data_IF_898633458559
#
_entry.id   IF_898633458559
#
_cell.length_a   1.000
_cell.length_b   1.000
_cell.length_c   1.000
_cell.angle_alpha   90.00
_cell.angle_beta   90.00
_cell.angle_gamma   90.00
#
_symmetry.space_group_name_H-M   'P 1'
#
loop_
_entity.id
_entity.type
_entity.pdbx_description
1 polymer ?
#
# COMPACT_ATOMS: atom_id res chain seq x y z
N UNK A 1 0.41 -27.24 -5.23
CA UNK A 1 -0.89 -26.48 -5.59
C UNK A 1 -0.88 -25.63 -7.11
N UNK A 2 0.51 -25.28 -8.15
CA UNK A 2 0.52 -24.45 -8.91
C UNK A 2 0.20 -25.55 -10.02
N UNK A 3 0.46 -26.58 -10.41
CA UNK A 3 0.26 -27.83 -10.69
C UNK A 3 -1.46 -28.11 -10.69
N UNK A 4 -1.86 -28.06 -9.61
CA UNK A 4 -2.98 -28.44 -9.53
C UNK A 4 -4.57 -27.35 -10.29
N UNK A 5 -3.64 -26.24 -9.59
CA UNK A 5 -4.26 -25.01 -10.60
C UNK A 5 -4.55 -24.97 -11.36
N UNK A 6 -3.22 -25.28 -12.27
CA UNK A 6 -3.07 -25.28 -13.93
C UNK A 6 -4.19 -26.52 -14.32
N UNK A 7 -3.99 -27.85 -13.64
CA UNK A 7 -4.99 -28.75 -14.01
C UNK A 7 -6.67 -28.37 -14.01
N UNK A 8 -6.88 -27.82 -12.70
CA UNK A 8 -8.29 -27.58 -12.53
C UNK A 8 -7.92 -26.26 -12.12
N UNK A 9 -8.56 -25.16 -12.79
CA UNK A 9 -8.07 -23.98 -12.16
C UNK A 9 -9.60 -23.75 -11.23
N UNK A 10 -9.96 -24.63 -10.87
CA UNK A 10 -11.60 -24.25 -10.22
C UNK A 10 -11.28 -25.28 -8.77
N UNK A 11 -9.89 -25.32 -8.29
CA UNK A 11 -9.92 -26.32 -7.40
C UNK A 11 -9.91 -25.86 -6.10
N UNK A 12 -10.92 -25.35 -5.90
CA UNK A 12 -10.98 -24.54 -4.41
C UNK A 12 -9.55 -24.79 -3.45
N UNK A 13 -9.64 -26.06 -3.15
CA UNK A 13 -9.11 -26.94 -1.98
C UNK A 13 -7.38 -26.42 -2.23
N UNK A 14 -7.07 -26.19 -3.96
CA UNK A 14 -5.90 -26.10 -4.29
C UNK A 14 -5.59 -24.24 -3.96
N UNK A 15 -6.29 -23.69 -4.39
CA UNK A 15 -6.60 -22.08 -3.92
C UNK A 15 -6.50 -21.82 -2.75
N UNK A 16 -7.59 -22.30 -1.93
CA UNK A 16 -7.01 -22.25 -0.40
C UNK A 16 -5.55 -22.22 0.22
N UNK A 17 -4.99 -23.75 -0.21
CA UNK A 17 -3.51 -23.85 0.33
C UNK A 17 -2.49 -22.65 -0.66
N UNK A 18 -3.16 -22.38 -1.54
CA UNK A 18 -2.06 -21.42 -2.28
C UNK A 18 -1.99 -20.28 -1.92
N UNK A 19 -3.64 -19.55 -1.59
CA UNK A 19 -3.81 -18.31 -0.70
C UNK A 19 -2.71 -18.58 1.12
N UNK A 20 -3.20 -19.26 1.63
CA UNK A 20 -2.36 -19.82 2.86
C UNK A 20 -0.75 -19.82 2.74
N UNK A 21 -0.51 -20.34 1.56
CA UNK A 21 1.77 -20.18 0.97
C UNK A 21 2.12 -18.80 1.03
N UNK A 22 0.49 -17.97 0.15
CA UNK A 22 1.08 -16.57 -0.17
C UNK A 22 1.16 -15.77 1.18
N UNK A 23 -0.04 -15.58 2.16
CA UNK A 23 0.01 -15.10 3.37
C UNK A 23 1.31 -15.20 4.38
N UNK A 24 1.75 -16.88 4.49
CA UNK A 24 3.06 -17.61 5.16
C UNK A 24 3.96 -16.19 4.45
N UNK A 25 4.41 -16.60 3.22
CA UNK A 25 5.41 -15.65 2.59
C UNK A 25 4.92 -14.08 2.20
N UNK A 26 4.12 -13.26 2.93
CA UNK A 26 3.63 -12.32 3.21
C UNK A 26 3.30 -11.25 1.66
N UNK A 27 3.07 -12.41 0.93
CA UNK A 27 2.57 -12.12 -0.23
C UNK A 27 0.95 -11.64 -0.34
N UNK A 28 0.70 -10.83 0.25
CA UNK A 28 -0.73 -10.43 0.69
C UNK A 28 -1.82 -10.18 -0.60
N UNK A 29 -1.26 -9.34 -1.60
CA UNK A 29 -2.47 -9.42 -2.90
C UNK A 29 -2.24 -10.58 -3.38
N UNK A 30 -1.17 -11.77 -3.61
CA UNK A 30 -1.93 -12.74 -4.73
C UNK A 30 -2.26 -13.54 -3.79
N UNK A 31 -2.14 -13.50 -2.16
CA UNK A 31 -3.24 -14.34 -1.37
C UNK A 31 -4.51 -13.64 -1.64
N UNK A 32 -4.94 -12.53 -1.78
CA UNK A 32 -6.10 -11.69 -1.93
C UNK A 32 -6.62 -12.13 -3.01
N UNK A 33 -5.92 -12.24 -4.05
CA UNK A 33 -6.73 -12.97 -5.88
C UNK A 33 -7.19 -14.38 -5.38
N UNK A 34 -6.42 -15.26 -4.58
CA UNK A 34 -6.63 -16.89 -4.55
C UNK A 34 -8.05 -16.50 -3.61
N UNK A 35 -8.09 -15.98 -2.85
CA UNK A 35 -9.72 -15.83 -2.13
C UNK A 35 -10.79 -14.92 -2.32
N UNK A 36 -10.53 -14.14 -3.22
CA UNK A 36 -11.69 -13.86 -4.10
C UNK A 36 -12.06 -14.74 -4.96
N UNK A 37 -10.77 -15.54 -6.13
CA UNK A 37 -10.81 -16.41 -6.89
C UNK A 37 -11.91 -17.43 -5.78
N UNK A 38 -11.80 -18.13 -4.82
CA UNK A 38 -12.32 -18.91 -4.28
C UNK A 38 -13.90 -18.22 -3.46
N UNK A 39 -14.06 -17.26 -3.16
CA UNK A 39 -15.63 -16.56 -2.83
C UNK A 39 -15.86 -16.62 -4.33
N UNK A 40 -15.63 -16.21 -5.29
CA UNK A 40 -16.72 -15.80 -6.26
C UNK A 40 -16.99 -17.12 -6.84
N UNK A 41 -16.64 -18.48 -6.41
CA UNK A 41 -16.85 -19.90 -6.74
C UNK A 41 -18.08 -20.67 -5.57
N UNK A 42 -17.54 -20.05 -4.18
CA UNK A 42 -18.08 -20.40 -3.45
C UNK A 42 -17.92 -19.52 -2.22
N UNK A 43 -19.29 -18.29 -2.02
CA UNK A 43 -19.50 -17.82 -1.21
C UNK A 43 -19.61 -17.85 0.29
N UNK A 44 -19.68 -19.53 0.76
CA UNK A 44 -20.23 -20.07 1.90
C UNK A 44 -19.09 -20.11 2.29
N UNK A 45 -17.77 -20.40 1.85
CA UNK A 45 -16.63 -20.37 2.41
C UNK A 45 -16.16 -19.40 3.49
N UNK A 46 -16.63 -19.59 4.28
CA UNK A 46 -16.07 -18.83 5.20
C UNK A 46 -14.49 -18.49 6.01
N UNK A 47 -13.73 -19.52 6.01
CA UNK A 47 -12.42 -19.33 5.88
C UNK A 47 -11.85 -18.17 4.92
N UNK A 48 -12.20 -18.14 3.59
CA UNK A 48 -11.47 -17.29 2.67
C UNK A 48 -12.73 -15.97 2.79
N UNK A 49 -13.40 -15.85 3.60
CA UNK A 49 -14.25 -14.61 3.95
C UNK A 49 -12.93 -13.97 4.80
N UNK A 50 -13.02 -14.52 6.09
CA UNK A 50 -12.45 -13.97 7.01
C UNK A 50 -10.56 -13.60 6.85
N UNK A 51 -9.99 -14.70 5.40
CA UNK A 51 -8.45 -14.48 5.52
C UNK A 51 -8.46 -13.13 4.57
N UNK A 52 -9.76 -13.20 3.56
CA UNK A 52 -10.18 -11.99 2.89
C UNK A 52 -10.12 -10.42 3.66
N UNK A 53 -10.87 -10.77 4.58
CA UNK A 53 -10.79 -9.33 5.29
C UNK A 53 -9.05 -8.73 6.67
N UNK A 54 -8.64 -9.90 6.85
CA UNK A 54 -7.54 -9.44 7.33
C UNK A 54 -6.34 -9.15 6.71
N UNK A 55 -6.25 -10.52 5.19
CA UNK A 55 -5.42 -9.54 4.43
C UNK A 55 -5.36 -8.35 3.50
N UNK A 56 -6.92 -8.08 3.46
CA UNK A 56 -7.06 -6.37 2.95
C UNK A 56 -6.47 -5.34 3.60
N UNK A 57 -6.89 -5.31 5.33
CA UNK A 57 -6.73 -4.55 6.53
C UNK A 57 -4.79 -4.51 6.23
N UNK A 58 -4.43 -5.79 6.40
CA UNK A 58 -3.05 -5.97 6.34
C UNK A 58 -2.31 -4.94 5.09
N UNK A 59 -2.81 -5.39 3.88
CA UNK A 59 -2.07 -5.17 2.79
C UNK A 59 -2.32 -3.73 2.36
N UNK A 60 -3.84 -2.97 2.67
CA UNK A 60 -3.60 -1.42 3.33
C UNK A 60 -2.74 -0.63 4.35
N UNK A 61 -3.04 -1.54 5.20
CA UNK A 61 -1.87 -1.08 6.45
C UNK A 61 -0.30 -0.99 5.66
N UNK A 62 -0.05 -2.02 5.16
CA UNK A 62 1.54 -2.25 4.85
C UNK A 62 1.67 -1.08 3.95
N UNK A 63 0.85 -1.05 2.87
CA UNK A 63 1.08 0.26 1.66
C UNK A 63 0.82 1.73 2.15
N UNK A 64 0.38 1.87 3.00
CA UNK A 64 0.49 3.04 3.41
C UNK A 64 1.53 3.62 4.70
N UNK A 65 1.79 2.27 5.68
CA UNK A 65 3.06 2.42 5.99
C UNK A 65 4.51 2.54 5.12
N UNK A 66 4.46 1.68 4.13
CA UNK A 66 5.73 1.96 3.29
C UNK A 66 5.77 3.44 2.33
N UNK A 67 4.60 3.42 1.82
CA UNK A 67 4.21 5.16 1.26
C UNK A 67 4.70 6.09 2.47
N UNK A 68 4.28 6.36 3.39
CA UNK A 68 4.45 7.06 4.51
C UNK A 68 5.84 7.20 4.83
N UNK A 69 6.77 6.08 5.00
CA UNK A 69 7.77 6.03 5.04
C UNK A 69 9.01 6.62 4.22
N UNK A 70 8.35 6.12 2.91
CA UNK A 70 9.02 6.34 1.11
C UNK A 70 8.96 8.48 1.01
N UNK A 71 7.85 8.87 1.38
CA UNK A 71 7.72 9.93 1.34
C UNK A 71 8.84 11.13 2.52
N UNK A 72 8.51 10.01 4.05
CA UNK A 72 10.00 10.73 4.43
C UNK A 72 10.96 10.81 4.56
N UNK A 73 11.57 9.48 4.02
CA UNK A 73 13.01 9.56 3.09
C UNK A 73 12.97 10.34 2.21
N UNK A 74 11.90 10.71 0.86
CA UNK A 74 12.62 11.65 -0.06
C UNK A 74 12.58 13.19 0.59
N UNK A 75 11.35 13.40 1.57
CA UNK A 75 11.82 14.47 2.60
C UNK A 75 13.17 15.11 3.23
N UNK A 76 13.81 14.19 3.86
CA UNK A 76 15.04 13.91 4.04
C UNK A 76 16.11 14.39 3.53
N UNK A 77 15.86 13.18 2.25
CA UNK A 77 16.96 13.78 0.97
C UNK A 77 16.64 15.18 0.20
N UNK A 78 15.55 15.44 0.09
CA UNK A 78 15.11 17.04 -0.35
C UNK A 78 16.04 18.50 0.76
N UNK A 79 15.79 17.58 2.53
CA UNK A 79 16.27 18.87 3.59
C UNK A 79 17.75 18.17 3.23
N UNK A 80 18.23 17.62 2.84
CA UNK A 80 20.21 17.32 2.51
C UNK A 80 20.81 18.54 1.85
N UNK A 81 19.97 18.50 0.54
CA UNK A 81 19.84 19.83 -0.91
C UNK A 81 19.71 21.39 0.02
N UNK A 82 18.51 21.10 0.68
CA UNK A 82 18.27 22.67 0.78
C UNK A 82 18.71 23.15 2.26
N UNK A 83 19.41 22.43 3.23
CA UNK A 83 19.87 23.02 4.78
C UNK A 83 20.87 23.71 4.03
N UNK A 84 21.73 23.92 3.43
CA UNK A 84 22.60 24.83 2.82
C UNK A 84 22.65 26.39 2.50
N UNK A 85 20.76 26.26 2.26
CA UNK A 85 20.65 27.41 1.66
C UNK A 85 19.24 27.94 2.92
N UNK A 86 19.34 27.43 4.24
CA UNK A 86 18.45 27.61 4.92
C UNK A 86 16.79 27.24 4.95
N UNK A 87 16.59 26.12 4.38
CA UNK A 87 15.63 25.94 3.61
C UNK A 87 15.10 24.19 3.79
N UNK A 88 13.97 23.80 3.85
CA UNK A 88 13.28 22.51 4.14
C UNK A 88 12.61 22.71 3.32
N UNK A 89 12.25 21.39 2.83
CA UNK A 89 10.60 20.03 2.70
C UNK A 89 9.43 20.88 3.06
N UNK A 90 9.30 21.60 3.59
CA UNK A 90 8.46 22.01 4.72
C UNK A 90 8.07 23.33 4.14
N UNK A 91 9.10 24.37 3.73
CA UNK A 91 8.94 25.57 3.17
C UNK A 91 8.22 25.28 2.15
N UNK A 92 7.65 24.78 1.33
CA UNK A 92 7.50 24.43 0.09
C UNK A 92 5.46 23.62 0.66
N UNK A 93 4.66 24.30 0.69
CA UNK A 93 3.24 23.78 0.97
C UNK A 93 2.10 23.78 -0.55
N UNK A 94 2.22 22.44 -0.50
CA UNK A 94 1.16 21.92 -2.10
C UNK A 94 0.19 22.40 -1.33
N UNK A 95 -1.02 23.10 -2.54
CA UNK A 95 -2.27 23.46 -2.22
C UNK A 95 -3.35 23.23 -3.36
N UNK A 96 -3.78 21.91 -2.93
CA UNK A 96 -4.62 21.47 -4.17
C UNK A 96 -5.91 22.64 -4.45
N UNK A 97 -6.60 23.24 -5.45
CA UNK A 97 -7.64 23.62 -5.60
C UNK A 97 -8.61 22.98 -5.94
N UNK A 98 -9.83 22.64 -5.41
CA UNK A 98 -10.81 21.58 -5.51
C UNK A 98 -11.41 22.10 -6.36
N UNK A 99 -11.52 22.99 -6.71
CA UNK A 99 -12.50 23.73 -7.91
C UNK A 99 -12.39 23.46 -9.23
N UNK A 100 -11.02 23.04 -9.58
CA UNK A 100 -9.94 23.59 -11.27
C UNK A 100 -9.15 22.10 -11.00
N UNK A 101 -8.40 21.37 -9.89
CA UNK A 101 -7.95 19.97 -9.97
C UNK A 101 -6.51 20.78 -9.92
N UNK A 102 -5.81 22.23 -10.14
CA UNK A 102 -4.86 22.63 -10.13
C UNK A 102 -4.04 22.71 -8.93
N UNK A 103 -2.50 21.98 -8.97
CA UNK A 103 -2.07 21.97 -7.80
C UNK A 103 -0.82 23.40 -8.17
N UNK A 104 -1.14 24.11 -6.60
CA UNK A 104 -0.32 25.42 -6.21
C UNK A 104 0.88 25.30 -5.32
N UNK A 105 1.90 25.50 -5.76
CA UNK A 105 3.31 25.32 -4.48
C UNK A 105 3.31 26.87 -3.96
N UNK A 106 3.37 26.90 -2.52
CA UNK A 106 3.22 28.32 -2.04
C UNK A 106 3.96 27.89 -0.75
N UNK A 107 5.25 29.32 -1.04
CA UNK A 107 6.46 29.26 -0.34
C UNK A 107 6.09 29.80 1.41
N UNK A 108 6.59 29.29 2.23
CA UNK A 108 6.24 29.60 3.32
C UNK A 108 7.81 29.85 4.07
N UNK A 109 8.58 30.87 4.62
CA UNK A 109 9.10 31.11 5.12
C UNK A 109 9.23 30.95 6.54
N UNK A 110 9.59 30.13 7.35
CA UNK A 110 9.55 29.92 8.82
C UNK A 110 10.56 30.90 9.42
N UNK A 111 10.83 31.73 10.26
CA UNK A 111 11.51 32.60 10.61
C UNK A 111 12.53 31.84 11.96
N UNK A 112 12.20 31.09 12.43
CA UNK A 112 13.01 29.54 13.41
C UNK A 112 13.31 29.19 12.92
N UNK A 113 14.29 28.77 12.32
CA UNK A 113 15.45 27.61 11.28
C UNK A 113 16.48 27.70 11.89
N UNK A 114 16.90 28.63 12.25
CA UNK A 114 18.07 29.18 12.29
C UNK A 114 18.63 29.28 14.22
N UNK A 115 18.77 27.87 14.65
CA UNK A 115 19.44 27.83 15.77
C UNK A 115 20.08 26.36 15.89
#
# INVERSE_FOLDING_TARGET
>A
CFLAVELDPHYIRALLRRAELYEKTEKLDEALEDYKAVLEKDPSVHQAREACMVSLSLSKEKKAHVHHLQICKLKDLGNLVLRPFGLSTENFQIKQDSSTGSYSINFVQNPNNNR
#
